data_IF_590543991099
#
_entry.id   IF_590543991099
#
_cell.length_a   1.000
_cell.length_b   1.000
_cell.length_c   1.000
_cell.angle_alpha   90.00
_cell.angle_beta   90.00
_cell.angle_gamma   90.00
#
_symmetry.space_group_name_H-M   'P 1'
#
loop_
_entity.id
_entity.type
_entity.pdbx_description
1 polymer ?
#
# COMPACT_ATOMS: atom_id res chain seq x y z
N UNK A 1 22.83 15.92 7.17
CA UNK A 1 22.30 15.92 7.09
C UNK A 1 21.98 15.25 6.87
N UNK A 2 21.71 14.72 6.85
CA UNK A 2 20.87 13.97 6.75
C UNK A 2 19.83 13.80 6.67
N UNK A 3 20.25 13.63 6.05
CA UNK A 3 18.92 12.85 5.35
C UNK A 3 18.43 12.42 5.14
N UNK A 4 18.02 12.40 4.60
CA UNK A 4 18.29 11.89 3.92
C UNK A 4 17.31 10.73 3.70
N UNK A 5 17.31 10.18 4.06
CA UNK A 5 16.42 9.16 4.34
C UNK A 5 14.82 9.07 3.73
N UNK A 6 14.72 10.04 3.21
CA UNK A 6 13.34 10.00 2.28
C UNK A 6 13.51 8.36 1.29
N UNK A 7 14.39 8.44 0.70
CA UNK A 7 14.18 6.76 0.11
C UNK A 7 13.20 6.06 0.60
N UNK A 8 13.99 6.17 2.38
CA UNK A 8 13.64 4.76 3.01
C UNK A 8 12.08 4.19 2.79
N UNK A 9 11.28 5.74 2.84
CA UNK A 9 9.98 5.41 3.18
C UNK A 9 9.29 4.31 1.95
N UNK A 10 10.07 4.23 0.67
CA UNK A 10 9.52 3.83 0.05
C UNK A 10 9.26 2.16 0.60
N UNK A 11 10.04 1.35 1.44
CA UNK A 11 10.24 0.33 1.28
C UNK A 11 9.45 -0.39 2.58
N UNK A 12 8.87 0.82 2.92
CA UNK A 12 7.91 0.35 4.13
C UNK A 12 6.07 0.25 4.05
N UNK A 13 6.13 0.18 2.33
CA UNK A 13 5.20 -0.34 2.15
C UNK A 13 4.52 -2.02 2.23
N UNK A 14 6.03 -2.21 2.49
CA UNK A 14 5.99 -4.40 3.05
C UNK A 14 5.35 -4.29 4.36
N UNK A 15 4.28 -5.32 4.36
CA UNK A 15 3.48 -5.87 5.64
C UNK A 15 1.92 -5.40 5.27
N UNK A 16 1.54 -5.31 6.39
CA UNK A 16 -0.05 -5.89 6.35
C UNK A 16 -0.86 -3.71 6.73
N UNK A 17 -1.57 -4.08 6.10
CA UNK A 17 -2.52 -2.63 6.33
C UNK A 17 -3.63 -2.88 6.57
N UNK A 18 -4.21 -1.70 7.13
CA UNK A 18 -6.23 -2.09 7.30
C UNK A 18 -6.73 -1.20 6.91
N UNK A 19 -7.37 -1.00 5.88
CA UNK A 19 -8.89 -0.36 5.55
C UNK A 19 -9.35 0.44 6.16
N UNK A 20 -9.42 1.72 6.33
CA UNK A 20 -10.12 2.97 7.42
C UNK A 20 -11.60 2.46 6.10
N UNK A 21 -12.53 2.07 7.29
CA UNK A 21 -13.61 2.81 6.52
C UNK A 21 -14.71 1.29 7.16
N UNK A 22 -15.93 1.00 6.31
CA UNK A 22 -17.19 -0.17 7.50
C UNK A 22 -16.10 -1.39 7.31
N UNK A 23 -15.30 -1.42 6.52
CA UNK A 23 -15.40 -3.24 5.74
C UNK A 23 -14.01 -3.60 6.95
N UNK A 24 -12.94 -2.75 7.20
CA UNK A 24 -11.57 -3.29 8.13
C UNK A 24 -10.97 -4.20 7.30
N UNK A 25 -11.28 -4.17 5.80
CA UNK A 25 -10.29 -5.02 4.66
C UNK A 25 -8.70 -4.79 5.52
N UNK A 26 -8.32 -5.87 5.17
CA UNK A 26 -6.16 -6.09 5.37
C UNK A 26 -5.74 -6.21 4.00
N UNK A 27 -5.29 -5.53 3.73
CA UNK A 27 -4.33 -5.93 2.13
C UNK A 27 -3.09 -6.23 2.91
N UNK A 28 -2.32 -6.57 2.22
CA UNK A 28 -0.86 -7.38 2.67
C UNK A 28 0.55 -7.40 1.55
N UNK A 29 1.14 -6.32 2.07
CA UNK A 29 2.27 -5.97 0.24
C UNK A 29 3.68 -7.01 1.10
N UNK A 30 3.94 -8.14 0.26
CA UNK A 30 5.00 -8.91 0.07
C UNK A 30 6.10 -8.44 -0.75
N UNK A 31 7.49 -8.61 0.09
CA UNK A 31 8.44 -8.51 -0.86
C UNK A 31 8.69 -8.80 -2.19
N UNK A 32 8.14 -9.81 -2.88
CA UNK A 32 8.12 -10.58 -3.77
C UNK A 32 7.18 -9.91 -4.93
N UNK A 33 6.42 -8.70 -4.43
CA UNK A 33 5.51 -8.45 -5.95
C UNK A 33 4.19 -8.55 -5.34
N UNK A 34 4.11 -9.65 -4.75
CA UNK A 34 2.50 -10.02 -4.66
C UNK A 34 1.60 -9.29 -3.57
N UNK A 35 0.90 -8.87 -3.56
CA UNK A 35 -0.24 -8.49 -2.79
C UNK A 35 -1.28 -8.90 -2.49
N UNK A 36 -1.93 -9.10 -1.48
CA UNK A 36 -2.93 -10.16 -0.87
C UNK A 36 -4.52 -8.75 -0.67
N UNK A 37 -5.42 -8.57 -1.18
CA UNK A 37 -6.34 -7.70 -1.27
C UNK A 37 -7.40 -8.28 -0.41
N UNK A 38 -7.64 -8.18 0.58
CA UNK A 38 -8.59 -9.25 1.38
C UNK A 38 -7.57 -11.05 0.90
N UNK A 39 -8.60 -11.03 0.30
CA UNK A 39 -8.65 -13.21 -0.06
C UNK A 39 -8.02 -13.09 -1.23
N UNK A 40 -7.49 -12.08 -1.95
CA UNK A 40 -7.45 -11.95 -3.16
C UNK A 40 -5.86 -11.56 -3.63
N UNK A 41 -5.46 -12.66 -4.11
CA UNK A 41 -4.18 -12.65 -4.78
C UNK A 41 -3.92 -11.69 -5.99
N UNK A 42 -2.56 -10.54 -5.42
CA UNK A 42 -2.27 -9.85 -6.79
C UNK A 42 -1.45 -9.64 -6.63
N UNK A 43 -0.69 -8.81 -7.86
CA UNK A 43 0.72 -7.72 -8.03
C UNK A 43 0.80 -6.83 -8.17
N UNK A 44 1.61 -5.99 -7.46
CA UNK A 44 1.83 -4.78 -7.28
C UNK A 44 3.09 -4.24 -7.74
N UNK A 45 3.69 -2.89 -8.36
CA UNK A 45 4.59 -2.77 -9.61
C UNK A 45 4.60 -1.11 -8.92
N UNK A 46 5.82 -0.34 -8.61
CA UNK A 46 5.88 0.77 -8.79
C UNK A 46 6.36 1.52 -9.97
N UNK A 47 5.97 2.35 -9.85
CA UNK A 47 6.36 3.46 -11.46
C UNK A 47 6.64 4.72 -11.17
N UNK A 48 6.27 5.48 -11.92
CA UNK A 48 7.20 6.91 -12.12
C UNK A 48 6.54 7.38 -11.03
N UNK A 49 6.63 9.04 -10.41
CA UNK A 49 6.33 9.56 -9.63
C UNK A 49 5.11 9.56 -8.21
N UNK A 50 5.33 8.13 -7.31
CA UNK A 50 5.42 7.61 -6.51
C UNK A 50 3.79 6.77 -6.88
N UNK A 51 3.60 6.51 -8.09
CA UNK A 51 2.72 5.64 -8.59
C UNK A 51 3.13 4.07 -8.53
N UNK A 52 1.43 3.17 -8.16
CA UNK A 52 1.73 2.05 -7.60
C UNK A 52 1.15 1.59 -8.60
N UNK A 53 0.91 0.50 -9.29
CA UNK A 53 0.33 -0.55 -9.74
C UNK A 53 -0.13 -1.70 -9.54
N UNK A 54 -1.22 -1.99 -9.19
CA UNK A 54 -2.04 -3.52 -8.85
C UNK A 54 -2.69 -4.19 -9.49
N UNK A 55 -2.43 -4.74 -9.69
CA UNK A 55 -2.88 -5.87 -11.29
C UNK A 55 -3.86 -7.41 -9.88
N UNK A 56 -4.71 -7.31 -10.05
CA UNK A 56 -5.74 -8.87 -9.59
C UNK A 56 -6.68 -9.26 -10.58
N UNK A 57 -6.75 -10.08 -10.33
CA UNK A 57 -7.78 -10.85 -11.73
C UNK A 57 -8.81 -10.11 -11.71
N UNK A 58 -9.31 -9.31 -11.15
CA UNK A 58 -10.95 -8.66 -11.51
C UNK A 58 -10.55 -7.43 -11.81
N UNK A 59 -9.38 -6.60 -11.41
CA UNK A 59 -8.76 -5.58 -12.05
C UNK A 59 -7.95 -5.11 -12.44
N UNK A 60 -7.24 -3.69 -12.71
CA UNK A 60 -5.72 -3.11 -12.89
C UNK A 60 -5.68 -1.93 -12.53
N UNK A 61 -5.27 -1.27 -11.54
CA UNK A 61 -5.66 -0.36 -10.80
C UNK A 61 -4.23 0.66 -11.11
N UNK A 62 -3.91 1.61 -11.22
CA UNK A 62 -2.79 2.97 -10.89
C UNK A 62 -3.33 3.47 -10.09
N UNK A 63 -2.72 3.56 -8.65
CA UNK A 63 -2.99 4.70 -7.60
C UNK A 63 -1.70 5.20 -7.58
N UNK A 64 -2.22 6.85 -7.04
CA UNK A 64 -0.77 7.68 -6.54
C UNK A 64 -0.71 7.04 -4.61
N UNK A 65 0.87 6.83 -4.46
CA UNK A 65 1.15 5.85 -3.19
C UNK A 65 1.50 7.64 -2.11
N UNK A 66 1.04 7.20 -1.20
CA UNK A 66 1.59 8.38 0.03
C UNK A 66 1.52 7.23 1.15
N UNK A 67 3.13 7.65 1.81
CA UNK A 67 3.50 6.43 3.16
C UNK A 67 3.58 7.55 3.72
N UNK A 68 3.13 7.72 5.53
CA UNK A 68 3.85 8.56 5.90
C UNK A 68 3.46 8.20 7.53
N UNK A 69 4.59 7.13 8.00
CA UNK A 69 4.40 6.40 9.10
C UNK A 69 3.76 5.37 8.98
N UNK A 70 2.81 5.42 10.02
CA UNK A 70 1.90 4.10 9.70
C UNK A 70 0.24 4.10 9.15
N UNK A 71 0.62 5.32 7.88
CA UNK A 71 -0.40 5.76 7.33
C UNK A 71 -0.12 6.00 6.11
N UNK A 72 -1.12 5.33 5.06
CA UNK A 72 -1.21 4.85 3.57
C UNK A 72 -2.13 5.43 2.81
N UNK A 73 -2.10 6.27 1.80
CA UNK A 73 -3.05 6.69 0.94
C UNK A 73 -3.10 6.56 -0.40
N UNK A 74 -3.56 5.56 -0.73
CA UNK A 74 -3.97 5.10 -2.07
C UNK A 74 -5.00 6.47 -2.84
N UNK A 75 -4.38 6.83 -4.06
CA UNK A 75 -5.44 8.11 -4.55
C UNK A 75 -5.74 7.13 -5.84
N UNK A 76 -7.41 7.07 -6.35
CA UNK A 76 -7.31 6.54 -7.95
C UNK A 76 -7.65 7.65 -8.41
N UNK A 77 -6.91 7.94 -9.64
CA UNK A 77 -7.07 9.52 -10.59
C UNK A 77 -9.04 9.22 -10.89
N UNK A 78 -8.92 10.63 -10.12
CA UNK A 78 -10.59 10.87 -10.40
C UNK A 78 -11.14 9.89 -9.92
N UNK A 79 -10.85 9.08 -8.64
CA UNK A 79 -11.41 8.54 -8.25
C UNK A 79 -11.39 8.45 -6.50
N UNK A 80 -12.01 7.34 -6.23
CA UNK A 80 -12.07 7.55 -4.32
C UNK A 80 -10.37 7.40 -3.79
N UNK A 81 -10.21 7.78 -2.82
CA UNK A 81 -8.98 7.82 -1.70
C UNK A 81 -9.02 6.93 -0.89
N UNK A 82 -8.21 5.60 -1.06
CA UNK A 82 -8.22 4.47 -0.07
C UNK A 82 -7.40 4.71 1.03
N UNK A 83 -7.40 4.87 2.31
CA UNK A 83 -6.69 5.45 3.69
C UNK A 83 -6.65 3.56 4.10
N UNK A 84 -5.29 3.73 4.57
CA UNK A 84 -4.73 2.55 5.40
C UNK A 84 -4.31 3.14 6.58
N UNK A 85 -4.40 1.87 7.59
CA UNK A 85 -3.54 2.30 8.98
C UNK A 85 -2.33 0.84 8.97
N UNK A 86 -1.05 1.04 9.23
CA UNK A 86 -0.15 -0.39 9.05
C UNK A 86 -0.81 -0.96 10.22
N UNK A 87 -0.74 -2.47 10.19
CA UNK A 87 -1.16 -3.23 11.45
C UNK A 87 0.49 -3.85 12.00
N UNK A 88 0.61 -3.27 13.22
CA UNK A 88 1.48 -3.81 14.04
C UNK A 88 1.42 -4.98 15.17
N UNK A 89 2.39 -5.93 14.43
CA UNK A 89 2.60 -6.88 15.04
C UNK A 89 3.05 -7.33 15.96
N UNK A 90 2.59 -6.93 17.48
CA UNK A 90 3.76 -6.81 18.18
C UNK A 90 3.88 -7.88 18.95
N UNK A 91 4.80 -8.65 18.99
CA UNK A 91 4.99 -9.31 19.91
C UNK A 91 5.65 -9.29 20.78
N UNK A 92 5.16 -9.23 21.66
CA UNK A 92 5.72 -8.73 22.59
C UNK A 92 5.85 -9.50 23.02
#
# INVERSE_FOLDING_TARGET
MLWIVAGCEHGSIIGKWRMSGSDATVWEFRTNGVVLVGDVHGRYKFGDQDRIKIETPFAMTVYQLQISGDHMVLQEPGGPKLEFTRIRETQR
#
